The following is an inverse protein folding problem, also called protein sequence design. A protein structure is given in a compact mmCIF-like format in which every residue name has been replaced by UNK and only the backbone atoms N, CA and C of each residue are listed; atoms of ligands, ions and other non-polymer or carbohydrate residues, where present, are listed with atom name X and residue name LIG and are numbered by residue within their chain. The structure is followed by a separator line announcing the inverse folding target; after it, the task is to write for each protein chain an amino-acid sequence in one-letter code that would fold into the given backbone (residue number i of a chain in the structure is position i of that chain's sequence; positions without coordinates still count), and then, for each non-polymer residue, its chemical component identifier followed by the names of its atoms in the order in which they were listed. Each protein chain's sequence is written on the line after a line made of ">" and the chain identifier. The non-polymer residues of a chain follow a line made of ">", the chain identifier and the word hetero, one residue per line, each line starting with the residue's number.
data_IF_436670071674
#
_entry.id   IF_436670071674
#
_cell.length_a   1.000
_cell.length_b   1.000
_cell.length_c   1.000
_cell.angle_alpha   90.00
_cell.angle_beta   90.00
_cell.angle_gamma   90.00
#
_symmetry.space_group_name_H-M   'P 1'
#
loop_
_entity.id
_entity.type
_entity.pdbx_description
1 polymer ?
#
# COMPACT_ATOMS: atom_id res chain seq x y z
N UNK A 1 -4.44 45.13 -13.74
CA UNK A 1 -4.11 44.29 -14.71
C UNK A 1 -2.46 43.96 -14.34
N UNK A 2 -2.37 42.60 -14.31
CA UNK A 2 -0.77 42.26 -14.33
C UNK A 2 -1.06 40.50 -13.37
N UNK A 3 -2.06 39.78 -14.46
CA UNK A 3 -2.02 38.43 -13.85
C UNK A 3 -0.43 37.50 -14.14
N UNK A 4 0.53 37.68 -13.07
CA UNK A 4 1.60 36.71 -12.87
C UNK A 4 0.79 35.40 -12.56
N UNK A 5 1.01 34.77 -13.86
CA UNK A 5 0.15 33.43 -13.55
C UNK A 5 0.76 32.19 -12.65
N UNK A 6 0.22 32.36 -11.60
CA UNK A 6 0.70 30.73 -10.84
C UNK A 6 1.34 29.91 -12.13
N UNK A 7 2.79 29.68 -11.61
CA UNK A 7 3.76 29.07 -12.62
C UNK A 7 3.70 27.49 -11.33
N UNK A 8 2.71 26.62 -11.54
CA UNK A 8 2.17 25.49 -11.34
C UNK A 8 3.55 24.98 -10.99
N UNK A 9 5.00 25.06 -10.65
CA UNK A 9 6.05 23.94 -10.14
C UNK A 9 5.86 22.71 -10.04
N UNK A 10 5.65 22.48 -11.04
CA UNK A 10 4.87 20.73 -11.23
C UNK A 10 5.78 19.98 -11.65
N UNK A 11 6.64 19.52 -10.52
CA UNK A 11 7.16 18.43 -10.16
C UNK A 11 8.14 18.01 -9.63
N UNK A 12 8.62 17.71 -8.53
CA UNK A 12 9.71 17.54 -7.20
C UNK A 12 10.31 16.35 -8.21
N UNK A 13 11.16 15.58 -8.09
CA UNK A 13 12.05 14.56 -8.45
C UNK A 13 11.92 13.98 -7.61
N UNK A 14 11.14 13.51 -6.53
CA UNK A 14 10.67 13.00 -5.60
C UNK A 14 8.87 12.61 -5.68
N UNK A 15 8.66 11.69 -4.21
CA UNK A 15 6.99 11.33 -4.26
C UNK A 15 6.96 11.29 -2.73
N UNK A 16 6.12 12.32 -1.85
CA UNK A 16 5.45 11.92 -0.56
C UNK A 16 5.02 10.92 -0.21
N UNK A 17 4.82 10.62 0.80
CA UNK A 17 4.56 9.35 1.66
C UNK A 17 2.87 9.79 1.18
N UNK A 18 2.46 10.93 1.61
CA UNK A 18 0.97 11.65 1.43
C UNK A 18 0.11 11.24 -0.33
N UNK A 19 1.41 11.71 -1.07
CA UNK A 19 0.69 11.18 -2.47
C UNK A 19 0.13 9.23 -2.33
N UNK A 20 0.84 8.38 -1.53
CA UNK A 20 0.93 7.05 -1.54
C UNK A 20 -0.27 6.82 -0.56
N UNK A 21 0.28 7.82 0.74
CA UNK A 21 -0.91 7.07 1.84
C UNK A 21 -2.85 7.64 1.07
N UNK A 22 -3.12 8.64 -0.01
CA UNK A 22 -4.07 8.75 -0.05
C UNK A 22 -4.65 7.91 -1.14
N UNK A 23 -3.77 7.60 -2.38
CA UNK A 23 -3.99 6.06 -3.18
C UNK A 23 -4.51 4.76 -2.05
N UNK A 24 -3.91 4.81 -1.04
CA UNK A 24 -4.28 3.32 -0.09
C UNK A 24 -5.63 3.76 0.68
N UNK A 25 -5.78 4.84 1.23
CA UNK A 25 -6.89 5.27 1.49
C UNK A 25 -8.61 5.48 1.26
N UNK A 26 -8.08 5.64 -0.03
CA UNK A 26 -9.10 5.48 -1.03
C UNK A 26 -9.54 3.63 -1.85
N UNK A 27 -8.65 3.19 -1.02
CA UNK A 27 -8.78 2.06 -1.61
C UNK A 27 -9.32 0.99 -0.18
N UNK A 28 -9.34 1.48 1.23
CA UNK A 28 -9.73 0.79 2.22
C UNK A 28 -11.44 1.72 2.79
N UNK A 29 -12.22 0.83 3.46
CA UNK A 29 -13.26 1.08 3.65
C UNK A 29 -12.66 0.64 5.24
N UNK A 30 -12.49 1.39 6.21
CA UNK A 30 -12.23 1.18 7.46
C UNK A 30 -12.53 2.02 8.08
N UNK A 31 -13.31 2.07 9.18
CA UNK A 31 -14.23 2.89 10.54
C UNK A 31 -12.64 3.04 11.33
N UNK A 32 -12.11 2.07 11.67
CA UNK A 32 -10.95 2.24 12.74
C UNK A 32 -9.68 3.73 12.49
N UNK A 33 -9.53 3.13 11.08
CA UNK A 33 -8.40 4.42 10.54
C UNK A 33 -9.37 5.59 10.38
N UNK A 34 -10.32 5.64 10.69
CA UNK A 34 -11.24 7.40 10.59
C UNK A 34 -11.37 7.53 11.68
N UNK A 35 -10.73 6.80 12.80
CA UNK A 35 -11.05 7.20 14.38
C UNK A 35 -9.80 7.46 15.02
N UNK A 36 -8.35 6.99 14.26
CA UNK A 36 -7.48 7.27 15.03
C UNK A 36 -6.95 9.00 14.65
N UNK A 37 -6.17 9.56 15.77
CA UNK A 37 -6.15 10.96 15.82
C UNK A 37 -4.81 10.81 14.78
N UNK A 38 -4.39 12.35 13.80
CA UNK A 38 -3.53 12.34 13.67
C UNK A 38 -2.09 11.54 13.46
N UNK A 39 -1.63 11.90 14.99
CA UNK A 39 -0.22 10.90 15.37
C UNK A 39 -0.09 9.12 14.84
N UNK A 40 -1.56 8.79 15.58
CA UNK A 40 -1.84 6.97 15.34
C UNK A 40 -1.42 7.00 14.07
N UNK A 41 -2.58 7.85 13.34
CA UNK A 41 -2.81 7.56 11.87
C UNK A 41 -1.56 7.26 11.13
N UNK A 42 -0.57 8.50 11.27
CA UNK A 42 0.43 8.83 10.47
C UNK A 42 1.60 7.46 10.97
N UNK A 43 1.13 7.09 12.31
CA UNK A 43 2.47 5.56 12.30
C UNK A 43 1.81 4.92 11.91
N UNK A 44 0.37 4.22 11.84
CA UNK A 44 0.10 3.59 11.38
C UNK A 44 0.13 3.15 9.85
N UNK A 45 0.12 4.24 9.15
CA UNK A 45 0.01 4.42 7.78
C UNK A 45 1.80 4.50 7.32
N UNK A 46 2.55 4.78 7.99
CA UNK A 46 3.98 4.19 8.00
C UNK A 46 4.19 3.01 7.86
N UNK A 47 3.73 1.99 9.11
CA UNK A 47 3.77 0.53 9.17
C UNK A 47 3.02 0.24 7.77
N UNK A 48 2.25 0.41 7.22
CA UNK A 48 1.65 -0.37 6.41
C UNK A 48 2.78 0.26 4.87
N UNK A 49 2.80 1.17 4.55
CA UNK A 49 3.86 1.81 3.89
C UNK A 49 5.52 0.92 4.17
N UNK A 50 5.47 0.54 5.19
CA UNK A 50 6.97 -0.42 5.46
C UNK A 50 6.78 -1.47 4.93
N UNK A 51 5.72 -2.33 5.57
CA UNK A 51 5.38 -3.56 5.34
C UNK A 51 5.11 -3.86 3.75
N UNK A 52 4.63 -2.62 2.73
CA UNK A 52 3.97 -2.25 1.59
C UNK A 52 5.51 -2.37 0.73
N UNK A 53 6.85 -2.31 1.06
CA UNK A 53 7.56 -1.80 0.57
C UNK A 53 8.08 -3.23 0.41
N UNK A 54 8.38 -4.05 1.49
CA UNK A 54 8.94 -5.36 1.60
C UNK A 54 8.54 -6.58 0.60
N UNK A 55 7.29 -5.91 -0.19
CA UNK A 55 6.74 -6.92 -1.45
C UNK A 55 7.94 -6.10 -2.29
N UNK A 56 8.59 -5.22 -2.37
CA UNK A 56 9.22 -4.85 -3.51
C UNK A 56 10.38 -5.16 -3.67
N UNK A 57 10.88 -6.27 -2.61
CA UNK A 57 11.96 -6.05 -2.20
C UNK A 57 12.84 -7.08 -3.37
N UNK A 58 12.22 -7.68 -4.32
CA UNK A 58 12.34 -8.11 -5.43
C UNK A 58 12.57 -7.25 -6.86
N UNK A 59 11.83 -5.93 -6.58
CA UNK A 59 11.95 -5.28 -7.77
C UNK A 59 13.36 -4.57 -8.17
N UNK A 60 14.45 -4.82 -9.03
CA UNK A 60 14.92 -4.55 -9.73
C UNK A 60 15.84 -3.39 -10.12
N UNK A 61 14.20 -2.73 -11.07
CA UNK A 61 14.91 -1.43 -12.14
C UNK A 61 14.69 -0.15 -10.83
N UNK A 62 14.47 -0.36 -9.65
CA UNK A 62 14.31 1.25 -8.58
C UNK A 62 14.51 0.44 -6.90
N UNK A 63 15.27 1.42 -6.14
CA UNK A 63 15.09 0.83 -4.89
C UNK A 63 14.63 1.97 -3.95
N UNK A 64 13.56 0.84 -3.92
CA UNK A 64 11.87 1.98 -3.44
C UNK A 64 12.17 1.76 -1.95
N UNK A 65 13.43 1.00 -1.32
CA UNK A 65 13.49 1.77 -0.16
C UNK A 65 14.50 3.00 0.55
N UNK A 66 14.88 3.67 -1.03
CA UNK A 66 15.68 5.11 -0.91
C UNK A 66 14.25 6.28 -0.46
N UNK A 67 14.73 6.17 0.98
CA UNK A 67 13.05 6.60 1.60
C UNK A 67 13.78 7.75 2.62
N UNK A 68 13.52 8.97 2.57
CA UNK A 68 13.83 10.32 3.46
C UNK A 68 12.29 10.27 4.52
N UNK A 69 12.69 9.40 5.83
CA UNK A 69 11.77 9.58 7.20
C UNK A 69 11.14 10.73 7.78
N UNK A 70 12.50 11.49 7.75
CA UNK A 70 12.26 13.11 8.48
C UNK A 70 11.39 13.69 7.32
N UNK A 71 11.33 13.87 6.44
CA UNK A 71 10.54 14.97 4.91
C UNK A 71 9.37 14.22 4.59
N UNK A 72 9.29 12.67 5.25
CA UNK A 72 8.17 11.94 4.80
C UNK A 72 7.92 11.61 3.37
N UNK A 73 9.31 11.09 2.89
CA UNK A 73 9.43 11.25 0.87
C UNK A 73 10.36 10.16 0.68
N UNK A 74 9.67 9.30 -0.93
CA UNK A 74 10.75 8.90 -1.27
C UNK A 74 12.12 9.99 -2.09
N UNK A 75 13.18 9.37 -2.33
CA UNK A 75 14.23 10.10 -2.84
C UNK A 75 13.57 10.15 -4.60
N UNK A 76 13.34 9.35 -4.90
CA UNK A 76 12.79 9.10 -6.06
C UNK A 76 11.59 9.38 -6.60
N UNK A 77 10.67 9.75 -7.89
CA UNK A 77 9.45 10.00 -8.00
C UNK A 77 9.00 8.36 -8.38
N UNK A 78 8.16 8.47 -8.06
CA UNK A 78 7.34 7.20 -8.35
C UNK A 78 6.08 7.66 -9.48
N UNK A 79 6.46 6.69 -10.08
CA UNK A 79 5.10 7.09 -11.61
C UNK A 79 3.54 6.32 -10.45
N UNK A 80 2.70 6.96 -11.25
CA UNK A 80 1.18 6.52 -10.78
C UNK A 80 0.85 4.75 -10.76
N UNK A 81 1.83 4.00 -11.56
CA UNK A 81 0.97 2.74 -11.39
C UNK A 81 2.37 1.91 -10.13
N UNK A 82 3.28 2.94 -10.37
CA UNK A 82 4.11 2.58 -8.65
C UNK A 82 3.08 2.95 -7.87
N UNK A 83 2.63 3.89 -7.58
CA UNK A 83 2.01 4.56 -6.65
C UNK A 83 0.66 3.19 -6.09
N UNK A 84 0.17 2.89 -7.26
CA UNK A 84 -1.08 2.60 -7.27
C UNK A 84 -0.69 0.85 -6.31
N UNK A 85 0.44 0.39 -7.32
CA UNK A 85 0.99 -0.78 -6.79
C UNK A 85 1.49 -0.95 -5.40
N UNK A 86 1.86 -0.01 -4.69
CA UNK A 86 2.51 0.04 -3.34
C UNK A 86 1.25 -0.05 -2.75
N UNK A 87 0.25 1.29 -2.82
CA UNK A 87 -1.05 1.54 -2.23
C UNK A 87 -1.74 -0.06 -2.18
N UNK A 88 -1.74 -1.13 -3.38
CA UNK A 88 -1.99 -2.55 -2.69
C UNK A 88 -1.43 -3.08 -2.15
N UNK A 89 0.13 -3.09 -2.16
CA UNK A 89 0.47 -3.56 -1.25
C UNK A 89 0.21 -3.15 0.27
N UNK A 90 0.28 -1.84 0.61
CA UNK A 90 -0.27 -1.87 1.80
C UNK A 90 -1.92 -2.09 1.99
N UNK A 91 -2.34 -2.17 1.28
CA UNK A 91 -4.15 -2.56 1.46
C UNK A 91 -3.90 -4.00 2.33
N UNK A 92 -2.82 -5.09 1.61
CA UNK A 92 -2.30 -6.01 1.63
C UNK A 92 -1.82 -6.49 3.32
N UNK A 93 -1.10 -5.70 3.41
CA UNK A 93 -0.37 -5.38 5.11
C UNK A 93 -1.52 -4.97 6.21
N UNK A 94 -2.48 -4.13 5.53
CA UNK A 94 -3.63 -3.99 6.81
C UNK A 94 -5.11 -5.01 6.71
N UNK A 95 -4.88 -5.99 5.69
CA UNK A 95 -5.67 -6.88 5.33
C UNK A 95 -5.12 -8.12 6.73
N UNK A 96 -4.14 -8.08 6.33
CA UNK A 96 -2.79 -9.47 6.84
C UNK A 96 -3.11 -8.98 8.54
N UNK A 97 -3.27 -7.51 8.87
CA UNK A 97 -3.19 -7.20 10.57
C UNK A 97 -4.66 -7.49 10.93
N UNK A 98 -5.68 -7.11 10.09
CA UNK A 98 -7.35 -7.28 10.65
C UNK A 98 -7.03 -8.94 10.74
N UNK A 99 -6.96 -9.71 9.71
CA UNK A 99 -7.44 -10.98 9.89
C UNK A 99 -6.85 -12.23 11.12
N UNK A 100 -5.53 -11.50 11.38
CA UNK A 100 -4.28 -11.71 12.50
C UNK A 100 -5.40 -11.37 13.72
N UNK A 101 -5.91 -10.36 14.10
CA UNK A 101 -7.00 -9.91 15.14
C UNK A 101 -8.16 -10.58 15.17
N UNK A 102 -8.75 -10.84 13.97
CA UNK A 102 -10.34 -11.62 14.10
C UNK A 102 -9.36 -13.28 14.83
N UNK A 103 -8.45 -13.68 13.87
CA UNK A 103 -8.27 -15.20 14.34
C UNK A 103 -8.12 -15.50 15.67
N UNK A 104 -7.56 -14.55 16.27
CA UNK A 104 -6.81 -14.32 17.87
C UNK A 104 -8.85 -14.26 18.66
N UNK A 105 -9.07 -13.50 18.52
CA UNK A 105 -10.74 -13.11 18.99
C UNK A 105 -10.95 -14.84 18.96
N UNK A 106 -11.79 -15.52 17.73
CA UNK A 106 -12.16 -16.67 17.19
C UNK A 106 -11.41 -18.07 18.63
N UNK A 107 -10.21 -17.92 18.20
CA UNK A 107 -9.44 -18.73 19.13
C UNK A 107 -9.59 -18.78 20.98
N UNK A 108 -9.74 -17.23 21.68
CA UNK A 108 -10.21 -17.08 22.55
C UNK A 108 -11.61 -17.21 22.97
N UNK A 109 -11.90 -17.12 22.31
CA UNK A 109 -14.15 -17.91 22.18
C UNK A 109 -13.96 -18.63 22.46
N UNK A 110 -13.32 -19.49 21.62
CA UNK A 110 -13.51 -21.31 21.68
C UNK A 110 -14.59 -21.74 20.76
N UNK A 111 -15.06 -22.72 20.15
CA UNK A 111 -15.93 -23.65 19.15
C UNK A 111 -17.29 -23.79 20.16
N UNK A 112 -17.28 -23.01 21.43
CA UNK A 112 -18.72 -23.05 21.83
C UNK A 112 -19.77 -22.04 21.91
N UNK A 113 -19.40 -21.08 21.55
CA UNK A 113 -20.39 -19.87 21.59
C UNK A 113 -20.38 -19.08 19.72
N UNK A 114 -19.40 -19.46 19.09
CA UNK A 114 -19.04 -18.60 18.03
C UNK A 114 -20.18 -18.83 17.05
N UNK A 115 -21.38 -18.97 17.93
CA UNK A 115 -22.53 -18.16 16.33
C UNK A 115 -22.71 -16.69 16.49
N UNK A 116 -22.20 -16.61 15.33
CA UNK A 116 -21.94 -15.10 14.90
C UNK A 116 -22.05 -15.03 13.16
N UNK A 117 -22.91 -15.73 12.40
CA UNK A 117 -22.59 -15.98 10.41
C UNK A 117 -21.95 -15.25 9.55
N UNK A 118 -21.60 -13.53 10.77
CA UNK A 118 -21.29 -12.59 10.19
C UNK A 118 -19.94 -12.70 10.31
N UNK A 119 -19.18 -13.56 11.16
CA UNK A 119 -17.60 -13.32 12.04
C UNK A 119 -16.98 -13.83 10.43
N UNK A 120 -17.49 -15.10 10.20
CA UNK A 120 -16.82 -16.06 9.66
C UNK A 120 -17.06 -16.19 7.68
N UNK A 121 -17.74 -15.20 7.15
CA UNK A 121 -17.91 -14.80 6.16
C UNK A 121 -17.21 -13.45 5.88
N UNK A 122 -16.89 -12.42 7.02
CA UNK A 122 -15.82 -11.51 7.14
C UNK A 122 -14.12 -12.29 6.73
N UNK A 123 -14.11 -12.95 8.21
CA UNK A 123 -12.69 -13.30 7.51
C UNK A 123 -12.46 -14.21 6.05
N UNK A 124 -13.25 -15.01 5.64
CA UNK A 124 -13.18 -15.73 4.57
C UNK A 124 -13.45 -14.70 3.14
N UNK A 125 -13.98 -13.02 3.53
CA UNK A 125 -14.26 -11.92 2.41
C UNK A 125 -12.48 -11.61 2.38
N UNK A 126 -11.31 -11.67 3.98
CA UNK A 126 -10.51 -10.93 3.63
C UNK A 126 -9.56 -12.27 3.02
N UNK A 127 -9.50 -13.62 3.07
CA UNK A 127 -9.47 -14.24 3.03
C UNK A 127 -8.45 -14.29 1.19
N UNK A 128 -9.89 -14.08 0.70
CA UNK A 128 -10.10 -13.99 -0.36
C UNK A 128 -9.45 -12.14 -1.29
N UNK A 129 -9.47 -11.71 -0.11
CA UNK A 129 -8.91 -10.31 -0.99
C UNK A 129 -7.78 -10.31 -0.86
N UNK A 130 -6.75 -11.01 0.82
CA UNK A 130 -5.44 -11.00 0.65
C UNK A 130 -5.12 -11.58 -0.52
N UNK A 131 -5.92 -12.62 -0.94
CA UNK A 131 -5.13 -13.93 -1.93
C UNK A 131 -5.50 -13.65 -3.54
N UNK A 132 -6.59 -12.86 -4.09
CA UNK A 132 -6.45 -11.28 -5.04
C UNK A 132 -5.32 -10.45 -5.64
N UNK A 133 -4.99 -9.74 -3.95
CA UNK A 133 -4.40 -8.80 -3.87
C UNK A 133 -2.56 -9.18 -4.06
N UNK A 134 -1.99 -10.23 -3.80
CA UNK A 134 -0.98 -10.70 -3.42
C UNK A 134 -0.70 -11.13 -5.38
N UNK A 135 -1.71 -11.62 -6.05
CA UNK A 135 -1.99 -11.82 -7.34
C UNK A 135 -1.70 -11.04 -7.73
N UNK A 136 -2.63 -9.53 -8.05
CA UNK A 136 -2.09 -8.89 -8.60
C UNK A 136 -0.73 -7.87 -8.34
N UNK A 137 -0.38 -7.42 -7.27
CA UNK A 137 0.81 -7.54 -6.97
C UNK A 137 1.96 -7.87 -7.64
N UNK A 138 2.10 -9.41 -7.08
CA UNK A 138 2.96 -9.71 -8.50
C UNK A 138 3.09 -9.86 -9.82
N UNK A 139 2.17 -9.58 -10.25
CA UNK A 139 1.29 -9.36 -11.70
C UNK A 139 2.10 -7.96 -11.88
N UNK A 140 1.92 -6.56 -11.04
CA UNK A 140 2.18 -5.53 -11.61
C UNK A 140 3.52 -5.22 -11.25
N UNK A 141 4.37 -6.30 -10.37
CA UNK A 141 6.10 -6.64 -10.46
C UNK A 141 6.75 -6.47 -11.49
N UNK A 142 5.87 -7.69 -12.33
CA UNK A 142 6.82 -8.75 -13.05
C UNK A 142 6.33 -7.99 -14.09
N UNK A 143 5.19 -7.06 -14.44
CA UNK A 143 5.20 -6.04 -15.84
C UNK A 143 6.10 -4.80 -15.73
N UNK A 144 6.41 -4.28 -14.43
CA UNK A 144 7.64 -3.38 -14.33
C UNK A 144 8.79 -4.40 -15.03
N UNK A 145 9.18 -4.99 -14.57
CA UNK A 145 10.50 -5.79 -14.60
C UNK A 145 10.52 -5.99 -16.60
N UNK A 146 9.57 -6.61 -16.64
CA UNK A 146 9.58 -7.08 -18.07
C UNK A 146 9.17 -5.61 -19.28
N UNK A 147 8.43 -4.61 -18.72
CA UNK A 147 8.58 -2.98 -19.31
C UNK A 147 9.92 -2.37 -19.48
N UNK A 148 10.44 -2.78 -18.76
CA UNK A 148 12.30 -2.64 -18.68
C UNK A 148 13.21 -3.01 -19.47
N UNK A 149 13.38 -4.47 -19.05
CA UNK A 149 13.68 -5.12 -20.15
C UNK A 149 13.70 -4.91 -21.69
N UNK A 150 12.36 -5.05 -21.75
CA UNK A 150 12.21 -4.42 -23.43
C UNK A 150 12.67 -3.44 -24.42
N UNK A 151 12.34 -2.29 -23.45
CA UNK A 151 13.37 -0.94 -23.86
C UNK A 151 14.71 -0.78 -23.82
N UNK A 152 15.27 -1.40 -23.07
CA UNK A 152 16.72 -1.81 -22.73
C UNK A 152 17.69 -3.18 -23.17
N UNK A 153 16.98 -4.15 -24.34
CA UNK A 153 16.91 -5.03 -24.45
C UNK A 153 17.27 -4.84 -26.43
N UNK A 154 16.67 -3.41 -27.15
CA UNK A 154 16.93 -3.49 -28.10
C UNK A 154 18.64 -2.65 -28.36
N UNK A 155 19.16 -2.53 -27.01
CA UNK A 155 20.58 -1.71 -27.38
C UNK A 155 21.54 -2.39 -27.08
N UNK A 156 21.27 -4.62 -27.05
CA UNK A 156 22.39 -5.01 -27.54
C UNK A 156 22.99 -5.62 -28.81
#
# INVERSE_FOLDING_TARGET
>A
MNNDEEKQVNNPDYTSFDEVYRVFLNMVDSYLLAQMDDEELSETLYEYLYKGLQVFSTYSVKDMFDIDTENKRFNNKLSNFEIVTLAKAMNLAWITANKNSEELMKKAIGDRDYNAVQGYQYLDRLQTMESQLRREIKNDINEFEYADVDIYGEMA
#
